data_IF_263681855928
#
_entry.id   IF_263681855928
#
_cell.length_a   1.000
_cell.length_b   1.000
_cell.length_c   1.000
_cell.angle_alpha   90.00
_cell.angle_beta   90.00
_cell.angle_gamma   90.00
#
_symmetry.space_group_name_H-M   'P 1'
#
loop_
_entity.id
_entity.type
_entity.pdbx_description
1 polymer ?
#
# COMPACT_ATOMS: atom_id res chain seq x y z
N UNK A 1 -39.18 52.90 44.53
CA UNK A 1 -39.59 53.12 43.36
C UNK A 1 -38.61 53.88 42.53
N UNK A 2 -38.57 53.85 41.42
CA UNK A 2 -39.00 53.60 40.20
C UNK A 2 -38.74 52.40 39.34
N UNK A 3 -39.78 51.64 38.53
CA UNK A 3 -40.01 51.26 37.05
C UNK A 3 -38.59 50.88 36.40
N UNK A 4 -38.57 49.42 36.25
CA UNK A 4 -37.96 48.37 35.23
C UNK A 4 -38.64 48.01 34.34
N UNK A 5 -39.42 49.22 33.32
CA UNK A 5 -39.98 48.41 32.20
C UNK A 5 -38.87 48.58 31.22
N UNK A 6 -38.15 47.30 30.67
CA UNK A 6 -37.58 46.89 29.51
C UNK A 6 -37.54 45.49 29.28
N UNK A 7 -37.47 45.00 27.99
CA UNK A 7 -37.19 43.45 27.82
C UNK A 7 -38.68 42.64 28.24
N UNK A 8 -40.01 42.26 27.34
CA UNK A 8 -39.99 41.71 26.19
C UNK A 8 -39.56 40.30 26.03
N UNK A 9 -41.47 39.65 26.33
CA UNK A 9 -41.11 38.36 25.83
C UNK A 9 -40.65 37.66 24.69
N UNK A 10 -39.47 37.05 24.82
CA UNK A 10 -39.48 35.90 23.67
C UNK A 10 -40.13 34.53 24.11
N UNK A 11 -40.54 33.77 22.66
CA UNK A 11 -40.98 32.67 22.74
C UNK A 11 -39.81 31.16 23.49
N UNK A 12 -40.78 30.93 23.54
CA UNK A 12 -40.04 29.23 24.15
C UNK A 12 -39.19 28.60 22.47
N UNK A 13 -38.36 28.46 21.92
CA UNK A 13 -37.88 27.70 20.54
C UNK A 13 -38.20 26.39 21.20
N UNK A 14 -39.39 26.17 20.93
CA UNK A 14 -38.89 24.53 20.74
C UNK A 14 -37.96 23.74 19.55
N UNK A 15 -37.35 22.85 19.88
CA UNK A 15 -36.04 22.88 19.12
C UNK A 15 -36.59 21.92 18.37
N UNK A 16 -36.49 21.79 17.02
CA UNK A 16 -37.03 21.42 15.88
C UNK A 16 -36.36 19.87 15.52
N UNK A 17 -36.22 18.89 16.71
CA UNK A 17 -35.80 17.21 16.48
C UNK A 17 -37.74 17.21 16.21
N UNK A 18 -38.24 17.36 14.95
CA UNK A 18 -39.20 16.94 14.23
C UNK A 18 -38.63 14.82 14.02
N UNK A 19 -39.45 14.19 14.89
CA UNK A 19 -39.28 12.91 14.32
C UNK A 19 -39.61 12.46 12.73
N UNK A 20 -39.03 12.98 11.58
CA UNK A 20 -39.16 11.92 10.61
C UNK A 20 -38.35 10.74 10.65
N UNK A 21 -38.86 9.36 10.68
CA UNK A 21 -38.30 8.53 10.55
C UNK A 21 -37.66 8.72 8.91
N UNK A 22 -36.38 9.04 8.81
CA UNK A 22 -35.42 8.53 7.63
C UNK A 22 -34.92 6.99 7.85
N UNK A 23 -35.61 6.32 7.23
CA UNK A 23 -34.90 4.87 7.21
C UNK A 23 -33.69 4.81 6.37
N UNK A 24 -32.60 5.82 7.30
CA UNK A 24 -31.68 5.47 6.26
C UNK A 24 -31.59 3.73 6.85
N UNK A 25 -31.34 3.32 6.17
CA UNK A 25 -30.55 1.63 5.37
C UNK A 25 -29.41 1.82 6.49
N UNK A 26 -29.38 1.50 7.87
CA UNK A 26 -28.45 1.86 9.08
C UNK A 26 -27.16 1.02 8.29
N UNK A 27 -26.24 1.78 7.84
CA UNK A 27 -24.99 0.97 7.29
C UNK A 27 -24.60 -0.03 8.17
N UNK A 28 -24.41 -1.21 7.41
CA UNK A 28 -24.21 -2.68 8.41
C UNK A 28 -22.90 -2.33 8.57
N UNK A 29 -22.28 -2.83 9.98
CA UNK A 29 -20.95 -2.83 10.97
C UNK A 29 -20.35 -4.08 10.07
N UNK A 30 -19.52 -3.94 9.09
CA UNK A 30 -18.97 -4.70 8.15
C UNK A 30 -18.38 -6.14 9.11
N UNK A 31 -18.24 -7.56 8.19
CA UNK A 31 -17.44 -8.65 8.71
C UNK A 31 -16.24 -8.58 8.11
N UNK A 32 -14.85 -8.69 8.92
CA UNK A 32 -13.89 -8.76 8.58
C UNK A 32 -13.80 -9.88 7.51
N UNK A 33 -14.28 -11.07 7.37
CA UNK A 33 -13.98 -12.10 6.50
C UNK A 33 -14.44 -11.71 4.87
N UNK A 34 -15.29 -10.74 4.84
CA UNK A 34 -16.04 -10.45 4.16
C UNK A 34 -14.38 -9.47 3.04
N UNK A 35 -13.35 -9.12 3.57
CA UNK A 35 -12.64 -8.23 2.90
C UNK A 35 -11.52 -9.04 2.91
N UNK A 36 -11.21 -10.40 3.58
CA UNK A 36 -10.10 -11.15 3.20
C UNK A 36 -8.97 -10.61 4.48
N UNK A 37 -10.01 -10.59 5.69
CA UNK A 37 -9.15 -9.89 6.91
C UNK A 37 -9.58 -11.08 8.04
N UNK A 38 -8.24 -11.91 8.54
CA UNK A 38 -8.64 -13.02 9.39
C UNK A 38 -9.08 -12.24 10.92
N UNK A 39 -10.06 -12.85 11.79
CA UNK A 39 -10.27 -12.10 12.92
C UNK A 39 -9.11 -12.32 14.26
N UNK A 40 -8.05 -13.44 13.78
CA UNK A 40 -7.14 -13.38 14.69
C UNK A 40 -5.69 -13.01 14.51
N UNK A 41 -5.84 -12.93 12.67
CA UNK A 41 -4.46 -12.28 12.58
C UNK A 41 -4.16 -10.76 11.58
N UNK A 42 -5.12 -10.08 11.21
CA UNK A 42 -5.73 -9.20 10.66
C UNK A 42 -5.07 -9.51 9.21
N UNK A 43 -4.78 -8.87 8.93
CA UNK A 43 -4.43 -8.55 7.20
C UNK A 43 -3.24 -9.78 6.53
N UNK A 44 -2.56 -10.78 7.94
CA UNK A 44 -1.38 -11.75 7.44
C UNK A 44 -2.35 -12.50 7.10
N UNK A 45 -1.94 -12.98 6.01
CA UNK A 45 -1.81 -14.74 5.14
C UNK A 45 -1.77 -15.48 6.37
N UNK A 46 -2.76 -16.38 7.06
CA UNK A 46 -2.37 -17.05 7.91
C UNK A 46 -2.77 -18.62 8.61
N UNK A 47 -4.27 -18.57 7.61
CA UNK A 47 -5.00 -20.03 7.81
C UNK A 47 -5.40 -20.39 5.72
N UNK A 48 -4.68 -20.58 5.30
CA UNK A 48 -3.19 -21.35 5.63
C UNK A 48 -1.92 -20.28 5.83
N UNK A 49 -1.03 -20.49 5.99
CA UNK A 49 0.08 -19.00 5.85
C UNK A 49 0.76 -19.34 4.43
N UNK A 50 1.95 -18.51 4.32
CA UNK A 50 2.26 -18.08 3.03
C UNK A 50 3.35 -19.40 2.72
N UNK A 51 2.68 -19.66 1.09
CA UNK A 51 3.28 -20.77 0.60
C UNK A 51 5.38 -20.43 0.37
N UNK A 52 6.20 -21.37 1.05
CA UNK A 52 7.46 -21.26 1.03
C UNK A 52 8.14 -21.61 -0.27
N UNK A 53 7.42 -22.51 -0.94
CA UNK A 53 7.90 -22.74 -2.33
C UNK A 53 6.85 -22.95 -3.30
N UNK A 54 6.39 -22.78 -4.57
CA UNK A 54 5.87 -23.18 -5.60
C UNK A 54 6.03 -24.51 -6.32
N UNK A 55 5.17 -25.02 -6.71
CA UNK A 55 5.16 -26.37 -7.95
C UNK A 55 6.44 -26.64 -8.59
N UNK A 56 6.45 -28.07 -8.92
CA UNK A 56 8.09 -27.46 -9.30
C UNK A 56 8.56 -27.76 -10.57
N UNK A 57 7.12 -27.25 -11.78
CA UNK A 57 7.40 -26.29 -13.44
C UNK A 57 7.72 -25.21 -12.92
N UNK A 58 7.15 -24.47 -11.89
CA UNK A 58 8.32 -23.07 -10.97
C UNK A 58 9.52 -22.83 -11.07
N UNK A 59 10.26 -24.52 -10.85
CA UNK A 59 11.45 -24.37 -10.22
C UNK A 59 12.95 -23.27 -10.43
N UNK A 60 12.64 -22.74 -11.84
CA UNK A 60 13.50 -22.38 -12.71
C UNK A 60 13.46 -20.86 -11.66
N UNK A 61 12.57 -19.89 -11.61
CA UNK A 61 12.28 -18.64 -10.65
C UNK A 61 12.62 -19.16 -8.75
N UNK A 62 12.29 -20.27 -8.66
CA UNK A 62 12.55 -20.61 -6.89
C UNK A 62 14.20 -20.49 -7.02
N UNK A 63 15.03 -21.56 -7.28
CA UNK A 63 16.55 -21.58 -7.80
C UNK A 63 17.18 -20.50 -8.09
N UNK A 64 16.31 -19.26 -8.77
CA UNK A 64 16.67 -18.05 -9.23
C UNK A 64 16.95 -16.99 -7.86
N UNK A 65 15.62 -17.42 -6.77
CA UNK A 65 15.22 -16.80 -5.39
C UNK A 65 16.34 -17.25 -4.50
N UNK A 66 16.20 -18.69 -4.47
CA UNK A 66 17.05 -19.74 -3.64
C UNK A 66 19.20 -18.82 -3.61
N UNK A 67 19.40 -19.28 -4.86
CA UNK A 67 20.66 -18.12 -5.10
C UNK A 67 20.79 -16.63 -5.64
N UNK A 68 20.08 -15.87 -5.23
CA UNK A 68 19.70 -14.61 -5.32
C UNK A 68 20.71 -13.65 -4.98
N UNK A 69 20.96 -13.40 -4.36
CA UNK A 69 22.24 -12.75 -3.16
C UNK A 69 23.50 -13.55 -3.82
N UNK A 70 23.70 -15.14 -4.39
CA UNK A 70 25.08 -15.38 -4.95
C UNK A 70 25.37 -14.63 -6.66
N UNK A 71 23.97 -14.81 -6.64
CA UNK A 71 24.00 -14.23 -8.31
C UNK A 71 24.18 -12.71 -8.87
N UNK A 72 23.71 -11.94 -7.21
CA UNK A 72 24.00 -10.59 -7.50
C UNK A 72 25.40 -10.87 -6.82
N UNK A 73 26.10 -10.89 -6.20
CA UNK A 73 27.35 -10.68 -5.61
C UNK A 73 28.58 -11.18 -6.77
N UNK A 74 28.11 -12.51 -7.50
CA UNK A 74 28.80 -12.72 -9.10
C UNK A 74 29.04 -12.26 -10.22
N UNK A 75 27.42 -10.86 -9.76
CA UNK A 75 26.92 -9.93 -11.70
C UNK A 75 26.82 -10.79 -12.34
N UNK A 76 26.30 -11.83 -12.00
CA UNK A 76 25.56 -12.90 -13.10
C UNK A 76 23.74 -13.30 -13.41
N UNK A 77 23.57 -12.33 -12.18
CA UNK A 77 21.90 -11.79 -12.24
C UNK A 77 20.89 -12.05 -13.72
N UNK A 78 21.78 -10.93 -14.14
CA UNK A 78 20.87 -10.64 -15.51
C UNK A 78 21.04 -11.48 -16.37
N UNK A 79 22.36 -11.86 -16.81
CA UNK A 79 22.52 -12.79 -17.61
C UNK A 79 21.93 -14.29 -17.68
N UNK A 80 21.69 -15.22 -16.05
CA UNK A 80 20.95 -15.74 -15.84
C UNK A 80 19.49 -15.56 -15.81
N UNK A 81 18.86 -14.24 -15.03
CA UNK A 81 17.40 -13.93 -15.33
C UNK A 81 16.82 -14.06 -17.33
N UNK A 82 17.89 -13.73 -18.30
CA UNK A 82 17.62 -13.74 -19.86
C UNK A 82 17.94 -14.74 -20.44
N UNK A 83 18.16 -16.05 -19.76
CA UNK A 83 18.67 -17.56 -20.02
C UNK A 83 17.51 -18.10 -19.48
N UNK A 84 16.38 -17.47 -18.57
CA UNK A 84 15.43 -18.64 -18.18
C UNK A 84 13.91 -18.28 -18.77
N UNK A 85 13.50 -20.13 -18.91
CA UNK A 85 11.96 -19.65 -19.79
C UNK A 85 10.95 -19.23 -19.25
N UNK A 86 10.76 -18.86 -20.25
CA UNK A 86 9.16 -17.90 -20.03
C UNK A 86 8.14 -19.00 -20.09
N UNK A 87 7.83 -19.13 -18.39
CA UNK A 87 7.01 -19.91 -17.41
C UNK A 87 5.48 -19.30 -18.25
N UNK A 88 4.78 -20.40 -17.72
CA UNK A 88 3.23 -20.27 -18.15
C UNK A 88 2.37 -19.98 -17.29
N UNK A 89 1.79 -18.93 -16.74
CA UNK A 89 1.09 -18.49 -15.25
C UNK A 89 -0.07 -19.68 -15.18
N UNK A 90 -0.84 -19.83 -15.94
CA UNK A 90 -2.10 -20.88 -15.68
C UNK A 90 -1.90 -21.74 -15.01
N UNK A 91 -0.73 -21.94 -14.74
CA UNK A 91 0.16 -23.47 -14.05
C UNK A 91 -0.03 -22.76 -12.35
N UNK A 92 -0.81 -21.62 -11.98
CA UNK A 92 -1.03 -21.32 -10.77
C UNK A 92 -2.11 -21.98 -10.62
N UNK A 93 -2.22 -22.69 -9.36
CA UNK A 93 -3.81 -23.29 -9.14
C UNK A 93 -4.56 -22.90 -7.77
N UNK A 94 -3.46 -21.78 -7.07
CA UNK A 94 -3.84 -21.30 -5.57
C UNK A 94 -3.70 -19.68 -5.71
N UNK A 95 -4.53 -19.41 -4.35
CA UNK A 95 -4.29 -17.57 -4.36
C UNK A 95 -2.56 -17.85 -3.70
N UNK A 96 -2.50 -18.59 -2.72
CA UNK A 96 -1.26 -18.71 -1.94
C UNK A 96 0.27 -19.08 -2.99
N UNK A 97 -0.27 -19.90 -3.97
CA UNK A 97 0.63 -19.96 -5.64
C UNK A 97 0.73 -18.52 -5.83
N UNK A 98 -0.55 -17.78 -6.13
CA UNK A 98 -0.39 -16.31 -6.58
C UNK A 98 0.89 -15.36 -5.95
N UNK A 99 0.40 -15.24 -4.54
CA UNK A 99 1.20 -14.46 -3.91
C UNK A 99 2.77 -14.66 -3.55
N UNK A 100 3.18 -16.24 -4.02
CA UNK A 100 4.12 -16.84 -3.85
C UNK A 100 4.80 -16.64 -5.29
N UNK A 101 4.27 -16.31 -6.01
CA UNK A 101 4.56 -16.26 -7.41
C UNK A 101 5.02 -14.69 -7.31
N UNK A 102 4.47 -13.93 -7.34
CA UNK A 102 4.53 -12.54 -6.78
C UNK A 102 5.59 -11.79 -6.43
N UNK A 103 5.45 -12.49 -4.89
CA UNK A 103 6.93 -12.68 -4.43
C UNK A 103 8.13 -12.67 -4.76
N UNK A 104 8.06 -13.84 -5.25
CA UNK A 104 9.57 -14.70 -6.51
C UNK A 104 10.08 -13.76 -7.65
N UNK A 105 9.01 -13.05 -8.26
CA UNK A 105 8.94 -12.79 -9.48
C UNK A 105 9.65 -11.00 -8.91
N UNK A 106 8.59 -10.72 -8.07
CA UNK A 106 9.21 -9.36 -7.21
C UNK A 106 10.58 -9.07 -6.90
N UNK A 107 11.11 -10.02 -5.91
CA UNK A 107 12.76 -10.14 -5.62
C UNK A 107 13.34 -10.40 -6.88
N UNK A 108 13.16 -11.42 -7.77
CA UNK A 108 14.20 -11.28 -9.09
C UNK A 108 14.36 -9.98 -9.96
N UNK A 109 13.19 -9.52 -10.22
CA UNK A 109 13.24 -8.66 -10.85
C UNK A 109 13.60 -6.81 -10.38
N UNK A 110 13.56 -6.87 -9.24
CA UNK A 110 14.27 -5.22 -8.38
C UNK A 110 15.73 -6.03 -7.97
N UNK A 111 16.32 -7.45 -8.29
CA UNK A 111 17.47 -7.61 -8.35
C UNK A 111 18.04 -7.36 -9.77
N UNK A 112 17.56 -7.97 -10.46
CA UNK A 112 17.69 -7.60 -11.81
C UNK A 112 17.64 -5.93 -12.22
N UNK A 113 16.91 -5.39 -11.79
CA UNK A 113 17.27 -3.61 -11.80
C UNK A 113 18.31 -2.96 -11.28
N UNK A 114 18.17 -3.08 -9.90
CA UNK A 114 18.86 -2.93 -8.87
C UNK A 114 20.47 -3.06 -8.69
N UNK A 115 20.20 -4.73 -9.30
CA UNK A 115 21.76 -4.93 -9.03
C UNK A 115 23.06 -4.75 -8.37
N UNK A 116 23.51 -4.37 -7.66
CA UNK A 116 24.57 -3.63 -7.16
C UNK A 116 25.72 -4.72 -8.13
N UNK A 117 26.53 -3.34 -8.75
CA UNK A 117 27.86 -3.78 -9.49
C UNK A 117 27.67 -2.81 -10.78
N UNK A 118 26.31 -2.65 -10.85
CA UNK A 118 25.81 -2.16 -12.58
C UNK A 118 24.72 -1.04 -12.47
N UNK A 119 24.95 -0.25 -13.31
CA UNK A 119 23.92 0.61 -13.48
C UNK A 119 22.49 0.12 -13.40
N UNK A 120 21.17 0.78 -13.00
CA UNK A 120 20.35 0.79 -13.41
C UNK A 120 19.70 -0.30 -14.70
N UNK A 121 18.88 -1.50 -14.61
CA UNK A 121 18.63 -2.05 -16.04
C UNK A 121 17.02 -0.85 -16.44
N UNK A 122 16.98 -0.84 -17.12
CA UNK A 122 16.11 0.28 -18.15
C UNK A 122 15.08 -0.55 -18.55
N UNK A 123 15.19 -2.02 -19.09
CA UNK A 123 14.35 -2.85 -19.73
C UNK A 123 14.39 -4.54 -19.08
N UNK A 124 13.13 -5.02 -18.15
CA UNK A 124 13.05 -5.85 -17.61
C UNK A 124 12.52 -6.94 -18.37
N UNK A 125 13.50 -8.57 -19.00
CA UNK A 125 13.41 -9.05 -19.79
C UNK A 125 12.33 -9.42 -19.69
N UNK A 126 11.36 -10.29 -20.55
CA UNK A 126 10.50 -11.10 -21.41
C UNK A 126 9.88 -12.12 -20.12
N UNK A 127 10.86 -13.59 -19.78
CA UNK A 127 10.47 -14.56 -19.13
C UNK A 127 10.43 -13.74 -17.41
N UNK A 128 10.73 -12.51 -17.29
CA UNK A 128 10.25 -12.36 -15.52
C UNK A 128 9.25 -10.96 -16.01
N UNK A 129 9.04 -10.06 -16.69
CA UNK A 129 8.41 -9.20 -16.96
C UNK A 129 6.97 -9.08 -17.28
N UNK A 130 6.41 -10.45 -18.54
CA UNK A 130 5.48 -10.72 -18.66
C UNK A 130 4.22 -11.88 -17.23
N UNK A 131 4.96 -12.35 -17.00
CA UNK A 131 4.50 -13.55 -15.55
C UNK A 131 4.69 -12.67 -14.86
N UNK A 132 5.08 -11.58 -13.97
CA UNK A 132 4.89 -10.65 -13.22
C UNK A 132 3.97 -9.51 -13.56
N UNK A 133 3.89 -9.47 -14.60
CA UNK A 133 2.74 -7.87 -14.65
C UNK A 133 1.32 -8.59 -14.90
N UNK A 134 0.99 -9.93 -14.86
CA UNK A 134 0.11 -11.04 -15.13
C UNK A 134 -0.31 -11.33 -13.36
N UNK A 135 0.51 -11.77 -12.61
CA UNK A 135 0.49 -12.29 -11.59
C UNK A 135 0.16 -11.64 -10.40
N UNK A 136 0.65 -10.25 -10.91
CA UNK A 136 0.36 -8.93 -10.16
C UNK A 136 -1.13 -8.28 -10.65
N UNK A 137 -1.65 -8.76 -12.07
CA UNK A 137 -2.98 -8.48 -12.04
C UNK A 137 -4.05 -9.29 -11.73
N UNK A 138 -3.69 -10.27 -11.60
CA UNK A 138 -4.32 -11.26 -11.04
C UNK A 138 -4.96 -11.28 -9.47
N UNK A 139 -3.61 -10.35 -8.62
CA UNK A 139 -3.31 -9.99 -7.25
C UNK A 139 -4.38 -9.17 -7.26
N UNK A 140 -4.76 -7.51 -8.04
CA UNK A 140 -4.72 -6.56 -7.75
C UNK A 140 -4.33 -5.64 -7.71
N UNK A 141 -3.06 -5.92 -7.77
CA UNK A 141 -1.28 -5.34 -7.22
C UNK A 141 -0.85 -5.06 -8.79
N UNK A 142 0.74 -3.80 -8.82
CA UNK A 142 1.18 -3.42 -9.72
C UNK A 142 2.04 -4.15 -9.52
N UNK A 143 3.29 -4.59 -11.27
CA UNK A 143 3.92 -5.30 -10.68
C UNK A 143 5.45 -4.78 -10.92
N UNK A 144 5.29 -4.31 -9.23
CA UNK A 144 6.55 -3.88 -8.27
C UNK A 144 6.61 -4.41 -7.25
N UNK A 145 8.06 -4.28 -6.46
CA UNK A 145 7.92 -5.03 -5.50
C UNK A 145 7.32 -4.44 -4.35
N UNK A 146 6.18 -4.65 -2.99
CA UNK A 146 5.65 -3.64 -2.39
C UNK A 146 5.90 -4.87 -1.53
N UNK A 147 5.25 -3.55 -0.16
CA UNK A 147 5.09 -4.09 0.97
C UNK A 147 4.18 -5.51 1.19
N UNK A 148 3.40 -6.24 0.31
CA UNK A 148 2.82 -7.45 0.46
C UNK A 148 3.76 -8.23 0.11
N UNK A 149 5.03 -7.68 -0.90
CA UNK A 149 5.95 -9.31 -1.46
C UNK A 149 6.86 -8.82 -0.33
N UNK A 150 7.36 -8.14 0.44
CA UNK A 150 8.26 -7.94 1.12
C UNK A 150 8.21 -8.28 2.38
N UNK A 151 7.20 -8.62 2.96
CA UNK A 151 6.41 -8.58 3.82
C UNK A 151 5.34 -9.68 4.17
N UNK A 152 3.86 -9.44 4.17
CA UNK A 152 2.73 -9.97 4.22
C UNK A 152 2.58 -11.71 3.43
N UNK A 153 3.72 -11.86 2.48
CA UNK A 153 4.06 -12.96 1.48
C UNK A 153 5.50 -13.54 2.06
N UNK A 154 5.95 -12.89 2.95
CA UNK A 154 7.82 -13.20 2.75
C UNK A 154 7.94 -13.80 4.54
N UNK A 155 7.04 -14.25 5.06
CA UNK A 155 7.06 -14.99 6.52
C UNK A 155 6.54 -16.57 6.17
N UNK A 156 7.32 -17.10 7.69
CA UNK A 156 6.91 -18.42 7.87
C UNK A 156 6.79 -18.43 9.31
N UNK A 157 6.54 -19.24 9.96
CA UNK A 157 6.28 -19.09 11.55
C UNK A 157 7.62 -20.47 12.20
N UNK A 158 8.75 -20.33 12.98
CA UNK A 158 9.71 -21.46 13.02
C UNK A 158 8.67 -22.29 13.75
N UNK A 159 7.81 -22.37 14.87
CA UNK A 159 7.40 -23.44 15.15
C UNK A 159 5.66 -22.85 14.59
N UNK A 160 4.73 -24.01 14.05
CA UNK A 160 3.21 -23.77 13.04
C UNK A 160 2.47 -23.37 14.43
N UNK A 161 2.59 -24.41 15.81
CA UNK A 161 1.72 -23.81 16.63
C UNK A 161 2.40 -22.90 17.38
N UNK A 162 3.54 -21.68 17.42
CA UNK A 162 3.67 -21.14 18.39
C UNK A 162 3.04 -19.37 17.48
N UNK A 163 3.22 -18.59 18.76
CA UNK A 163 2.53 -16.93 18.62
C UNK A 163 3.40 -16.47 16.93
N UNK A 164 2.41 -15.44 16.75
CA UNK A 164 2.47 -14.52 15.42
C UNK A 164 3.77 -13.63 16.06
N UNK A 165 5.02 -13.78 16.78
CA UNK A 165 5.30 -12.06 17.51
C UNK A 165 7.04 -12.50 17.27
N UNK A 166 7.89 -11.63 17.55
CA UNK A 166 9.39 -11.67 17.41
C UNK A 166 9.86 -12.87 17.54
N UNK A 167 9.67 -13.85 18.45
CA UNK A 167 9.98 -14.94 19.30
C UNK A 167 10.31 -16.16 18.11
N UNK A 168 9.21 -16.02 16.96
CA UNK A 168 8.86 -17.33 16.65
C UNK A 168 8.56 -16.69 14.58
N UNK A 169 8.44 -15.77 14.25
CA UNK A 169 8.20 -15.21 13.35
C UNK A 169 9.87 -15.27 12.51
N UNK A 170 9.64 -15.83 11.17
CA UNK A 170 10.97 -15.50 10.36
C UNK A 170 10.72 -15.37 8.90
N UNK A 171 11.22 -14.42 8.43
CA UNK A 171 11.79 -13.57 6.82
C UNK A 171 12.24 -14.86 6.04
N UNK A 172 11.77 -14.93 5.14
CA UNK A 172 11.68 -16.35 3.85
C UNK A 172 12.90 -15.93 3.48
N UNK A 173 12.72 -14.58 2.56
CA UNK A 173 14.02 -14.28 1.10
C UNK A 173 14.38 -12.34 2.01
N UNK A 174 15.61 -12.36 1.53
CA UNK A 174 16.28 -11.11 1.52
C UNK A 174 17.10 -10.24 0.58
N UNK A 175 17.54 -9.33 -0.10
CA UNK A 175 18.73 -8.90 -0.84
C UNK A 175 20.02 -9.53 -0.45
N UNK A 176 19.89 -8.35 1.04
CA UNK A 176 21.25 -8.21 1.75
C UNK A 176 21.31 -8.34 2.75
N UNK A 177 20.43 -9.38 3.68
CA UNK A 177 21.18 -9.97 5.14
C UNK A 177 19.87 -9.72 6.14
N UNK A 178 20.65 -9.31 7.53
CA UNK A 178 20.60 -9.14 8.52
C UNK A 178 19.52 -8.12 9.21
N UNK A 179 19.96 -6.91 8.57
CA UNK A 179 19.40 -5.35 8.63
C UNK A 179 17.68 -5.56 8.31
N UNK A 180 18.15 -5.95 6.95
CA UNK A 180 16.61 -6.27 5.68
C UNK A 180 15.77 -6.61 6.32
N UNK A 181 16.24 -8.38 7.10
CA UNK A 181 15.32 -9.13 7.90
C UNK A 181 14.72 -8.68 8.76
N UNK A 182 15.84 -7.82 10.06
CA UNK A 182 15.09 -7.17 10.97
C UNK A 182 14.06 -6.02 10.56
N UNK A 183 14.59 -5.02 9.50
CA UNK A 183 13.39 -4.42 9.31
C UNK A 183 11.93 -5.09 8.88
N UNK A 184 11.85 -6.42 8.00
CA UNK A 184 10.43 -6.56 7.50
C UNK A 184 9.97 -7.42 8.78
N UNK A 185 10.30 -8.00 9.97
CA UNK A 185 10.42 -8.71 10.99
C UNK A 185 9.80 -7.89 11.91
N UNK A 186 10.09 -6.73 12.19
CA UNK A 186 9.54 -5.43 12.97
C UNK A 186 8.03 -5.43 12.48
N UNK A 187 8.01 -4.96 11.15
CA UNK A 187 6.86 -4.52 10.17
C UNK A 187 6.06 -5.81 10.64
N UNK A 188 6.28 -7.14 10.70
CA UNK A 188 5.62 -8.23 10.49
C UNK A 188 5.00 -8.41 11.52
N UNK A 189 5.73 -8.13 12.38
CA UNK A 189 5.34 -8.18 14.30
C UNK A 189 4.56 -7.13 14.46
N UNK A 190 4.25 -5.51 13.89
CA UNK A 190 3.70 -5.00 14.03
C UNK A 190 1.80 -5.38 13.51
N UNK A 191 1.86 -5.62 12.27
CA UNK A 191 0.86 -6.27 11.69
C UNK A 191 0.24 -7.83 12.80
N UNK A 192 0.62 -8.44 12.95
CA UNK A 192 0.46 -9.33 14.05
C UNK A 192 -0.04 -8.69 15.19
N UNK A 193 0.66 -8.00 15.89
CA UNK A 193 0.24 -7.14 17.07
C UNK A 193 -1.24 -6.37 16.97
N UNK A 194 -0.91 -5.98 15.45
CA UNK A 194 -2.66 -4.91 15.57
C UNK A 194 -3.54 -5.67 15.08
N UNK A 195 -3.34 -7.01 14.71
CA UNK A 195 -4.74 -7.80 14.02
C UNK A 195 -5.59 -7.84 15.52
N UNK A 196 -5.19 -7.79 16.60
CA UNK A 196 -6.80 -7.95 17.45
C UNK A 196 -7.32 -6.33 17.74
N UNK A 197 -6.90 -4.95 17.47
CA UNK A 197 -7.55 -4.22 17.26
C UNK A 197 -8.84 -4.34 16.17
N UNK A 198 -8.56 -5.01 14.96
CA UNK A 198 -9.55 -5.21 13.88
C UNK A 198 -11.11 -5.12 14.85
N UNK A 199 -11.07 -6.40 15.22
CA UNK A 199 -12.46 -6.89 15.87
C UNK A 199 -12.97 -6.06 17.20
N UNK A 200 -11.79 -5.45 17.60
CA UNK A 200 -12.15 -4.31 18.82
C UNK A 200 -12.73 -3.01 18.53
N UNK A 201 -12.48 -2.76 17.43
CA UNK A 201 -12.88 -1.51 16.83
C UNK A 201 -14.81 -1.99 16.19
N UNK A 202 -14.52 -3.08 15.45
CA UNK A 202 -16.08 -3.40 14.99
C UNK A 202 -17.16 -4.16 16.69
N UNK A 203 -16.62 -4.22 17.43
CA UNK A 203 -17.34 -4.19 18.82
C UNK A 203 -17.61 -2.98 18.98
N UNK A 204 -16.54 -2.14 19.39
CA UNK A 204 -16.50 -0.68 19.54
C UNK A 204 -17.70 0.12 18.68
N UNK A 205 -17.77 -0.05 17.55
CA UNK A 205 -19.04 0.55 16.39
C UNK A 205 -20.18 0.28 16.91
N UNK A 206 -20.03 -1.84 17.27
CA UNK A 206 -21.75 -2.22 17.94
C UNK A 206 -22.18 -1.49 18.83
N UNK A 207 -21.25 -1.42 19.81
CA UNK A 207 -21.40 -0.82 21.50
C UNK A 207 -21.81 0.58 21.32
N UNK A 208 -21.50 1.32 19.96
CA UNK A 208 -22.29 2.67 19.73
C UNK A 208 -23.47 2.89 19.23
N UNK A 209 -23.84 2.02 18.47
CA UNK A 209 -25.32 1.61 17.62
C UNK A 209 -25.88 1.34 19.41
N UNK A 210 -25.59 0.14 20.30
CA UNK A 210 -26.53 -0.11 21.25
C UNK A 210 -26.45 0.44 22.48
N UNK A 211 -25.83 2.07 22.51
CA UNK A 211 -25.63 3.03 23.48
C UNK A 211 -24.67 1.94 24.67
N UNK A 212 -23.81 1.18 24.55
CA UNK A 212 -23.22 0.25 25.39
C UNK A 212 -21.54 1.17 25.73
N UNK A 213 -21.84 2.23 26.50
CA UNK A 213 -20.30 2.55 27.23
C UNK A 213 -19.40 1.84 27.67
N UNK A 214 -19.87 1.03 28.41
CA UNK A 214 -19.22 0.02 29.02
C UNK A 214 -18.09 -0.58 27.94
N UNK A 215 -18.93 -1.23 26.89
CA UNK A 215 -18.64 -2.34 26.34
C UNK A 215 -17.24 -1.30 25.23
N UNK A 216 -18.14 -0.05 25.28
CA UNK A 216 -17.27 0.37 24.12
C UNK A 216 -15.64 1.45 24.71
N UNK A 217 -16.01 1.55 25.61
CA UNK A 217 -14.50 1.76 27.10
C UNK A 217 -13.44 0.21 26.71
N UNK A 218 -14.27 -0.72 27.31
CA UNK A 218 -13.28 -1.77 27.27
C UNK A 218 -12.66 -1.96 25.83
N UNK A 219 -13.26 -2.19 24.78
CA UNK A 219 -12.88 -1.96 23.31
C UNK A 219 -11.78 -1.05 22.84
N UNK A 220 -11.54 0.16 23.22
CA UNK A 220 -11.43 1.22 23.09
C UNK A 220 -10.22 1.48 23.65
N UNK A 221 -9.42 0.98 25.36
CA UNK A 221 -8.82 0.37 26.22
C UNK A 221 -8.14 -0.83 25.19
N UNK A 222 -8.31 -1.76 24.24
CA UNK A 222 -7.87 -2.94 23.55
C UNK A 222 -7.01 -1.77 22.90
N UNK A 223 -8.04 -1.53 21.80
CA UNK A 223 -6.84 -0.18 20.65
C UNK A 223 -6.01 0.58 21.45
N UNK A 224 -5.73 1.06 22.14
CA UNK A 224 -4.92 2.09 22.87
C UNK A 224 -3.73 0.93 23.37
N UNK A 225 -3.95 -0.14 23.91
CA UNK A 225 -3.03 -1.10 24.09
C UNK A 225 -2.27 -1.84 23.08
N UNK A 226 -2.90 -1.87 21.90
CA UNK A 226 -2.49 -1.92 20.52
C UNK A 226 -1.42 -1.20 20.15
N UNK A 227 -2.04 0.07 20.22
CA UNK A 227 -0.92 1.61 19.76
C UNK A 227 -0.19 1.48 20.34
N UNK A 228 0.23 1.28 21.92
CA UNK A 228 1.17 1.34 22.77
C UNK A 228 2.28 -0.44 22.52
N UNK A 229 1.68 -1.49 22.03
CA UNK A 229 2.20 -2.14 21.50
C UNK A 229 3.11 -2.05 20.08
N UNK A 230 2.38 -1.76 19.34
CA UNK A 230 3.01 -0.96 18.28
C UNK A 230 4.05 -0.05 18.29
N UNK A 231 3.90 1.18 18.89
CA UNK A 231 5.18 1.76 19.18
C UNK A 231 5.70 1.43 20.03
N UNK A 232 5.62 0.47 20.78
CA UNK A 232 7.30 -0.35 21.11
C UNK A 232 7.98 -0.79 20.12
N UNK A 233 7.30 -2.28 19.57
CA UNK A 233 7.91 -2.66 18.72
C UNK A 233 8.60 -1.72 17.27
N UNK A 234 8.12 -0.83 16.87
CA UNK A 234 8.63 0.13 15.71
C UNK A 234 10.00 0.79 16.85
N UNK A 235 9.81 0.82 17.92
CA UNK A 235 11.44 1.58 18.36
C UNK A 235 12.29 0.11 18.65
N UNK A 236 11.86 -0.64 18.41
CA UNK A 236 13.16 -2.05 18.15
C UNK A 236 13.44 -1.94 16.84
N UNK A 237 12.99 -1.93 16.09
CA UNK A 237 13.75 -0.93 14.57
C UNK A 237 15.39 -0.67 14.90
N UNK A 238 16.05 0.03 15.94
CA UNK A 238 17.29 0.43 15.88
C UNK A 238 17.82 -0.96 17.03
N UNK A 239 17.63 -1.47 17.65
CA UNK A 239 18.12 -3.23 17.37
C UNK A 239 18.99 -3.67 16.23
N UNK A 240 18.49 -3.93 15.34
CA UNK A 240 19.56 -4.64 14.64
C UNK A 240 19.23 -4.12 13.03
N UNK A 241 18.70 -2.80 12.99
CA UNK A 241 18.06 -2.56 11.88
C UNK A 241 19.61 -0.91 11.38
N UNK A 242 20.73 -0.73 11.10
CA UNK A 242 21.62 0.09 11.04
C UNK A 242 21.16 0.85 9.84
N UNK A 243 20.81 2.51 10.08
CA UNK A 243 20.52 3.47 9.45
C UNK A 243 21.49 3.61 8.25
N UNK A 244 22.19 3.45 8.39
CA UNK A 244 23.31 3.63 7.32
C UNK A 244 23.56 2.56 6.32
N UNK A 245 23.74 1.20 6.75
CA UNK A 245 23.25 -0.20 6.22
C UNK A 245 21.55 -0.06 5.65
N UNK A 246 20.33 0.03 5.97
CA UNK A 246 19.54 0.56 5.51
C UNK A 246 19.67 1.48 4.54
N UNK A 247 19.79 2.77 4.82
CA UNK A 247 19.35 3.49 3.63
C UNK A 247 20.20 3.11 1.97
N UNK A 248 21.81 2.88 2.47
CA UNK A 248 22.78 2.31 1.24
C UNK A 248 22.70 1.10 0.84
N UNK A 249 21.88 0.05 1.25
CA UNK A 249 22.05 -1.43 0.95
C UNK A 249 20.85 -1.58 1.07
N UNK A 250 19.63 -1.40 1.84
CA UNK A 250 18.14 -2.17 1.49
C UNK A 250 17.35 -1.08 0.71
N UNK A 251 17.64 0.02 1.17
CA UNK A 251 16.45 1.04 0.59
C UNK A 251 16.83 1.02 -0.96
N UNK A 252 17.66 0.67 -1.89
CA UNK A 252 17.73 0.96 -3.05
C UNK A 252 16.71 -0.28 -4.03
N UNK A 253 16.83 -1.32 -2.91
CA UNK A 253 16.53 -3.10 -3.34
C UNK A 253 14.65 -2.39 -3.56
N UNK A 254 14.00 -1.65 -2.80
CA UNK A 254 12.83 -1.83 -2.27
C UNK A 254 12.02 -0.16 -2.61
N UNK A 255 13.03 0.31 -3.89
CA UNK A 255 12.87 1.46 -4.41
C UNK A 255 12.23 1.47 -5.83
N UNK A 256 11.52 2.14 -6.06
CA UNK A 256 10.27 2.25 -7.68
C UNK A 256 10.94 2.73 -8.39
N UNK A 257 10.63 3.01 -9.32
CA UNK A 257 10.92 3.92 -10.63
C UNK A 257 10.04 4.78 -10.83
N UNK A 258 9.18 5.09 -10.57
CA UNK A 258 8.11 6.36 -10.20
C UNK A 258 9.29 7.74 -9.81
N UNK A 259 9.42 8.58 -10.16
CA UNK A 259 10.33 10.03 -9.77
C UNK A 259 11.63 9.41 -9.64
N UNK A 260 12.18 8.44 -10.09
CA UNK A 260 13.15 7.55 -10.49
C UNK A 260 14.59 8.90 -11.33
N UNK A 261 15.86 9.20 -10.52
CA UNK A 261 16.66 9.63 -10.64
C UNK A 261 17.48 8.91 -12.19
N UNK A 262 17.72 7.66 -11.89
CA UNK A 262 18.35 6.64 -13.18
C UNK A 262 17.24 6.71 -13.76
N UNK A 263 15.94 5.94 -13.73
CA UNK A 263 14.96 5.54 -14.64
C UNK A 263 13.52 6.35 -15.03
N UNK A 264 13.96 7.07 -15.52
CA UNK A 264 12.88 8.91 -15.70
C UNK A 264 12.07 9.01 -16.68
N UNK A 265 11.56 7.68 -17.52
CA UNK A 265 10.92 7.08 -18.10
C UNK A 265 10.16 5.75 -17.14
N UNK A 266 10.58 5.29 -16.01
CA UNK A 266 10.49 4.12 -15.33
C UNK A 266 10.89 3.21 -16.13
N UNK A 267 10.22 2.24 -15.81
CA UNK A 267 11.06 0.53 -16.83
C UNK A 267 10.23 -0.04 -17.36
N UNK A 268 10.68 -0.32 -18.72
CA UNK A 268 10.29 -1.25 -19.47
C UNK A 268 9.58 -2.34 -19.66
N UNK A 269 8.52 -3.01 -19.72
CA UNK A 269 7.93 -4.60 -19.36
C UNK A 269 7.65 -4.93 -21.05
N UNK A 270 9.39 -5.71 -21.32
CA UNK A 270 9.13 -6.28 -22.50
C UNK A 270 7.89 -7.55 -22.12
N UNK A 271 7.43 -8.01 -23.76
CA UNK A 271 6.52 -8.45 -24.11
C UNK A 271 4.80 -8.44 -23.28
N UNK A 272 4.93 -7.24 -22.21
CA UNK A 272 3.75 -7.06 -22.20
C UNK A 272 3.29 -5.77 -23.00
N UNK A 273 1.79 -6.00 -23.45
CA UNK A 273 0.79 -5.31 -24.58
C UNK A 273 0.03 -4.32 -23.20
N UNK A 274 0.05 -3.02 -24.00
CA UNK A 274 -1.91 -2.55 -23.30
C UNK A 274 -2.85 -3.43 -23.31
N UNK A 275 -3.39 -4.44 -23.81
CA UNK A 275 -4.03 -4.89 -24.14
C UNK A 275 -4.30 -6.05 -23.18
N UNK A 276 -3.31 -6.57 -23.23
CA UNK A 276 -3.28 -7.40 -22.00
C UNK A 276 -3.56 -8.00 -20.73
N UNK A 277 -3.99 -6.55 -20.33
CA UNK A 277 -4.97 -7.07 -18.89
C UNK A 277 -6.79 -7.10 -19.63
N UNK A 278 -7.36 -6.78 -20.61
CA UNK A 278 -8.46 -6.87 -21.02
C UNK A 278 -8.88 -7.99 -21.85
N UNK A 279 -8.90 -9.05 -21.92
CA UNK A 279 -9.63 -9.93 -22.47
C UNK A 279 -10.27 -11.41 -21.69
N UNK A 280 -11.53 -11.25 -21.59
CA UNK A 280 -13.01 -11.96 -21.23
C UNK A 280 -12.74 -12.85 -20.05
N UNK A 281 -13.27 -12.09 -19.22
CA UNK A 281 -14.23 -13.08 -18.15
C UNK A 281 -14.48 -14.70 -18.13
N UNK A 282 -14.30 -14.90 -16.78
CA UNK A 282 -14.70 -16.00 -16.57
C UNK A 282 -14.57 -17.52 -17.05
N UNK A 283 -13.74 -18.26 -16.35
CA UNK A 283 -14.05 -19.97 -16.37
C UNK A 283 -13.35 -20.49 -15.02
N UNK A 284 -13.68 -20.88 -14.10
CA UNK A 284 -13.82 -22.06 -13.70
C UNK A 284 -12.64 -22.85 -12.45
N UNK A 285 -12.82 -21.69 -11.80
CA UNK A 285 -12.11 -21.60 -10.40
C UNK A 285 -12.75 -20.74 -9.18
N UNK A 286 -13.38 -20.13 -9.40
CA UNK A 286 -14.06 -19.06 -8.27
C UNK A 286 -15.74 -19.03 -8.54
N UNK A 287 -16.41 -20.37 -8.27
CA UNK A 287 -18.09 -20.39 -7.79
C UNK A 287 -18.48 -20.83 -6.58
N UNK A 288 -18.14 -19.72 -5.75
CA UNK A 288 -19.18 -19.21 -4.88
C UNK A 288 -18.44 -17.65 -4.12
N UNK A 289 -18.80 -17.10 -4.65
CA UNK A 289 -18.95 -15.49 -3.94
C UNK A 289 -19.64 -14.39 -4.75
N UNK A 290 -21.01 -13.84 -4.64
CA UNK A 290 -22.14 -13.35 -4.98
C UNK A 290 -21.81 -12.02 -5.10
N UNK A 291 -20.47 -11.21 -6.43
CA UNK A 291 -20.68 -10.36 -6.66
C UNK A 291 -21.20 -10.00 -8.25
N UNK A 292 -23.25 -9.65 -7.64
CA UNK A 292 -23.69 -8.51 -8.65
C UNK A 292 -23.45 -7.09 -8.74
N UNK A 293 -22.35 -6.94 -9.37
CA UNK A 293 -22.15 -5.48 -9.60
C UNK A 293 -20.57 -4.51 -9.60
N UNK A 294 -19.86 -5.43 -10.28
CA UNK A 294 -18.49 -4.65 -10.34
C UNK A 294 -18.84 -3.35 -11.82
N UNK A 295 -18.72 -1.99 -10.97
CA UNK A 295 -18.37 -1.06 -11.74
C UNK A 295 -16.94 -0.83 -12.67
N UNK A 296 -16.83 -0.64 -13.46
CA UNK A 296 -15.39 -0.94 -14.03
C UNK A 296 -14.80 0.21 -13.05
N UNK A 297 -13.41 0.12 -12.80
CA UNK A 297 -12.50 0.91 -12.72
C UNK A 297 -11.55 1.79 -13.05
N UNK A 298 -11.17 3.16 -13.34
CA UNK A 298 -10.50 4.00 -14.35
C UNK A 298 -9.12 3.28 -14.50
N UNK A 299 -8.50 2.36 -15.78
CA UNK A 299 -7.10 1.96 -16.36
C UNK A 299 -6.48 3.67 -16.45
N UNK A 300 -5.29 3.55 -15.86
CA UNK A 300 -4.20 4.55 -16.13
C UNK A 300 -3.82 3.80 -17.25
N UNK A 301 -3.79 4.46 -18.38
CA UNK A 301 -3.06 5.10 -19.73
C UNK A 301 -1.54 5.43 -19.66
N UNK A 302 -0.60 4.93 -20.12
CA UNK A 302 0.37 5.10 -19.85
C UNK A 302 0.95 6.46 -21.44
N UNK A 303 2.01 6.83 -21.40
CA UNK A 303 1.97 7.75 -22.39
C UNK A 303 2.36 7.59 -23.35
N UNK A 304 3.09 6.15 -23.40
CA UNK A 304 3.36 5.83 -25.03
C UNK A 304 2.00 5.21 -26.24
N UNK A 305 1.10 5.43 -25.35
CA UNK A 305 -0.21 4.97 -26.72
C UNK A 305 -0.36 5.56 -28.02
N UNK A 306 0.81 6.62 -28.18
CA UNK A 306 0.75 7.43 -29.38
C UNK A 306 1.31 8.00 -29.78
N UNK A 307 1.53 6.74 -31.50
CA UNK A 307 2.05 7.40 -32.47
C UNK A 307 3.67 7.07 -32.60
N UNK A 308 4.17 6.16 -33.41
CA UNK A 308 5.27 5.55 -34.21
C UNK A 308 5.77 4.55 -34.31
N UNK A 309 5.34 3.57 -33.99
CA UNK A 309 5.92 1.62 -33.90
C UNK A 309 6.10 1.55 -35.18
N UNK A 310 7.05 1.98 -35.62
CA UNK A 310 7.98 1.13 -36.77
C UNK A 310 8.24 -0.01 -36.69
N UNK A 311 8.17 -0.99 -37.25
CA UNK A 311 8.23 -2.43 -37.43
C UNK A 311 10.02 -2.78 -37.08
N UNK A 312 9.98 -3.57 -36.16
CA UNK A 312 11.40 -4.70 -35.54
C UNK A 312 11.93 -4.06 -34.59
N UNK A 313 11.41 -3.88 -33.77
CA UNK A 313 12.39 -4.37 -32.45
C UNK A 313 10.87 -4.48 -31.12
N UNK A 314 11.16 -5.48 -30.68
CA UNK A 314 10.85 -5.73 -29.08
C UNK A 314 9.05 -5.11 -28.48
N UNK A 315 8.00 -5.57 -28.71
CA UNK A 315 6.48 -5.45 -28.28
C UNK A 315 7.19 -5.02 -26.55
N UNK A 316 6.51 -3.99 -26.60
CA UNK A 316 6.28 -3.40 -24.27
C UNK A 316 5.92 -2.49 -24.28
N UNK A 317 5.77 -2.63 -23.00
CA UNK A 317 5.14 -0.91 -22.18
C UNK A 317 6.11 -0.06 -21.43
N UNK A 318 6.43 0.95 -21.22
CA UNK A 318 7.28 2.11 -20.56
C UNK A 318 5.87 2.07 -18.99
N UNK A 319 6.31 1.64 -17.80
CA UNK A 319 5.74 1.91 -16.39
C UNK A 319 6.12 2.72 -15.46
N UNK A 320 5.82 4.03 -14.47
CA UNK A 320 6.17 4.58 -13.31
C UNK A 320 5.02 3.64 -12.37
N UNK A 321 5.99 3.30 -11.32
CA UNK A 321 5.50 2.84 -10.21
C UNK A 321 6.14 3.37 -8.91
N UNK A 322 5.83 3.65 -7.53
CA UNK A 322 6.37 3.61 -6.24
C UNK A 322 6.11 2.31 -5.65
N UNK A 323 7.67 2.18 -5.01
CA UNK A 323 8.40 0.70 -4.54
C UNK A 323 7.23 0.87 -3.24
N UNK A 324 8.00 -0.22 -2.79
CA UNK A 324 7.78 -0.89 -1.10
C UNK A 324 7.87 0.66 -0.52
N UNK A 325 6.34 0.94 0.27
CA UNK A 325 6.07 2.09 1.69
C UNK A 325 5.81 0.74 2.79
N UNK A 326 6.16 1.21 3.83
CA UNK A 326 4.97 1.78 5.18
C UNK A 326 3.12 2.32 4.70
N UNK A 327 3.17 2.82 4.23
CA UNK A 327 1.93 3.28 3.77
C UNK A 327 1.00 2.73 2.98
N UNK A 328 1.72 1.16 2.47
CA UNK A 328 1.15 0.56 2.03
C UNK A 328 0.03 -0.68 2.50
N UNK A 329 0.61 -0.73 3.89
CA UNK A 329 0.27 -1.46 5.15
C UNK A 329 -1.40 -1.11 5.48
N UNK A 330 -2.55 -1.97 5.22
CA UNK A 330 -3.90 -1.56 5.47
C UNK A 330 -4.27 -1.02 6.87
N UNK A 331 -3.68 -1.77 7.94
CA UNK A 331 -3.37 -1.91 9.19
C UNK A 331 -3.43 -0.42 9.81
N UNK A 332 -2.19 0.17 9.38
CA UNK A 332 -1.92 2.01 10.31
C UNK A 332 -3.11 2.74 9.64
N UNK A 333 -3.56 2.62 8.28
CA UNK A 333 -5.07 3.48 8.03
C UNK A 333 -6.06 2.95 8.59
N UNK A 334 -6.58 1.62 8.56
CA UNK A 334 -7.55 1.30 9.45
C UNK A 334 -8.07 2.00 10.86
N UNK A 335 -7.14 2.26 11.77
CA UNK A 335 -6.88 3.01 13.13
C UNK A 335 -6.74 3.78 12.86
N UNK A 336 -6.09 4.65 11.40
CA UNK A 336 -6.24 6.19 11.46
C UNK A 336 -7.98 6.21 11.43
N UNK A 337 -8.65 5.90 10.24
CA UNK A 337 -9.87 5.61 9.67
C UNK A 337 -11.12 5.40 10.92
N UNK A 338 -10.56 4.48 11.80
CA UNK A 338 -11.55 3.64 12.51
C UNK A 338 -11.47 5.26 13.89
N UNK A 339 -10.08 6.00 14.16
CA UNK A 339 -10.51 7.36 14.97
C UNK A 339 -10.71 7.85 14.09
N UNK A 340 -11.03 8.35 13.21
CA UNK A 340 -11.76 9.87 12.57
C UNK A 340 -10.36 10.57 12.05
N UNK A 341 -9.16 9.72 12.32
CA UNK A 341 -7.90 10.88 12.06
C UNK A 341 -7.62 11.52 10.54
N UNK A 342 -8.01 12.42 10.34
CA UNK A 342 -8.19 13.46 8.79
C UNK A 342 -6.38 14.17 8.73
N UNK A 343 -5.94 12.83 7.82
CA UNK A 343 -4.66 13.46 6.95
C UNK A 343 -4.42 14.44 6.04
N UNK A 344 -3.55 15.57 6.38
CA UNK A 344 -3.43 16.68 5.33
C UNK A 344 -2.47 16.90 4.96
N UNK A 345 -1.82 16.44 3.76
CA UNK A 345 -0.79 17.01 2.47
C UNK A 345 0.00 17.34 3.45
N UNK A 346 1.32 17.64 3.85
CA UNK A 346 2.75 18.43 4.01
C UNK A 346 2.91 19.34 3.45
N UNK A 347 2.62 20.65 3.55
CA UNK A 347 2.70 21.52 2.20
C UNK A 347 4.11 21.13 1.38
N UNK A 348 4.23 21.00 0.00
CA UNK A 348 5.26 20.56 -0.42
C UNK A 348 6.25 21.43 -0.31
N UNK A 349 7.77 20.82 0.07
CA UNK A 349 9.15 21.44 -0.07
C UNK A 349 9.12 22.03 -0.84
N UNK A 350 9.37 23.59 -0.89
CA UNK A 350 9.69 24.61 -2.01
C UNK A 350 11.04 24.01 -2.60
N UNK A 351 10.62 24.01 -4.45
CA UNK A 351 11.44 23.81 -4.95
C UNK A 351 12.71 25.08 -5.01
N UNK A 352 13.72 24.93 -4.59
CA UNK A 352 14.49 26.25 -4.77
C UNK A 352 15.32 25.78 -5.61
N UNK A 353 15.12 26.63 -7.10
CA UNK A 353 15.95 26.98 -8.42
C UNK A 353 15.59 27.75 -8.92
N UNK A 354 15.79 28.64 -9.73
CA UNK A 354 17.34 29.04 -10.02
C UNK A 354 17.69 30.97 -9.77
N UNK A 355 18.42 32.28 -9.97
CA UNK A 355 19.68 31.78 -9.46
C UNK A 355 20.59 32.67 -9.91
N UNK A 356 21.30 33.33 -9.21
CA UNK A 356 22.17 34.37 -9.46
C UNK A 356 23.67 35.06 -8.78
N UNK A 357 24.70 35.36 -9.72
CA UNK A 357 25.89 35.13 -8.52
C UNK A 357 25.86 36.45 -7.87
N UNK A 358 26.88 36.33 -6.52
CA UNK A 358 27.49 37.30 -5.82
C UNK A 358 27.74 37.29 -4.53
N UNK A 359 28.99 37.11 -3.88
CA UNK A 359 29.36 37.23 -2.79
C UNK A 359 29.37 37.60 -1.67
N UNK A 360 30.01 36.97 -0.44
CA UNK A 360 29.38 36.91 0.81
C UNK A 360 29.41 38.43 1.94
N UNK A 361 29.54 38.86 3.08
CA UNK A 361 28.10 37.94 4.10
C UNK A 361 27.90 38.97 5.21
N UNK A 362 27.55 38.45 6.11
CA UNK A 362 26.72 38.93 7.60
C UNK A 362 25.38 39.44 8.21
N UNK A 363 24.62 38.90 8.70
CA UNK A 363 23.66 39.06 9.56
C UNK A 363 23.10 39.97 10.02
N UNK A 364 21.63 40.09 11.02
CA UNK A 364 20.28 40.05 10.89
C UNK A 364 19.82 41.72 11.66
N UNK A 365 19.08 42.71 11.77
CA UNK A 365 17.19 41.64 12.14
C UNK A 365 15.64 42.44 11.38
N UNK A 366 15.19 41.80 12.14
CA UNK A 366 13.64 42.10 12.44
C UNK A 366 12.78 42.76 11.44
N UNK A 367 11.62 42.02 11.48
CA UNK A 367 10.25 43.03 12.04
C UNK A 367 9.25 43.52 10.45
N UNK A 368 7.96 42.34 10.78
CA UNK A 368 6.60 42.70 10.50
C UNK A 368 6.21 43.11 9.12
N UNK A 369 4.77 42.81 8.92
CA UNK A 369 4.12 43.14 8.00
C UNK A 369 3.13 42.77 7.10
N UNK A 370 2.64 41.35 7.27
CA UNK A 370 1.05 41.75 7.34
C UNK A 370 0.38 41.56 5.87
N UNK A 371 -0.27 40.82 5.38
CA UNK A 371 -1.46 40.43 4.44
C UNK A 371 -1.66 41.02 3.22
N UNK A 372 -2.43 39.87 2.24
CA UNK A 372 -3.07 40.11 1.71
C UNK A 372 -3.54 39.93 -0.06
N UNK A 373 -3.74 38.89 -1.06
CA UNK A 373 -3.58 38.83 -2.03
C UNK A 373 -4.40 37.09 -2.76
N UNK A 374 -5.37 36.68 -2.57
CA UNK A 374 -6.29 36.33 -2.86
C UNK A 374 -6.88 36.88 -4.03
N UNK A 375 -7.53 35.57 -4.91
CA UNK A 375 -7.37 34.75 -5.76
C UNK A 375 -8.12 34.70 -7.39
N UNK A 376 -7.24 33.61 -7.76
CA UNK A 376 -8.48 33.13 -8.65
C UNK A 376 -8.43 31.73 -9.26
N UNK A 377 -9.81 31.03 -9.11
CA UNK A 377 -10.06 29.97 -9.11
C UNK A 377 -10.10 29.18 -10.72
N UNK A 378 -9.75 27.83 -10.43
CA UNK A 378 -10.56 26.58 -11.96
C UNK A 378 -10.96 25.55 -11.08
N UNK A 379 -11.96 25.65 -11.79
CA UNK A 379 -13.34 24.06 -11.26
C UNK A 379 -12.51 22.85 -11.56
N UNK A 380 -12.60 21.92 -10.65
CA UNK A 380 -13.59 20.97 -10.18
C UNK A 380 -14.42 20.95 -11.29
N UNK A 381 -14.42 19.74 -12.04
CA UNK A 381 -15.49 18.44 -12.27
C UNK A 381 -15.65 17.38 -11.34
N UNK A 382 -16.51 17.12 -11.42
CA UNK A 382 -17.25 15.62 -10.09
C UNK A 382 -17.36 14.41 -10.59
N UNK A 383 -17.16 13.35 -9.88
CA UNK A 383 -17.19 12.26 -10.16
C UNK A 383 -17.31 11.34 -8.67
N UNK A 384 -18.50 10.68 -8.41
CA UNK A 384 -19.15 9.89 -6.87
C UNK A 384 -19.02 8.30 -7.44
N UNK A 385 -18.24 7.41 -6.61
CA UNK A 385 -18.71 5.95 -6.76
C UNK A 385 -17.31 5.35 -5.78
N UNK A 386 -17.61 4.53 -5.48
CA UNK A 386 -17.13 3.32 -4.21
C UNK A 386 -15.73 2.55 -4.77
N UNK A 387 -15.38 2.62 -2.98
CA UNK A 387 -13.97 2.08 -2.67
C UNK A 387 -14.05 0.74 -2.89
N UNK A 388 -13.01 0.02 -3.62
CA UNK A 388 -12.10 -0.74 -2.93
C UNK A 388 -10.64 -0.59 -4.00
N UNK A 389 -9.41 -1.47 -2.94
CA UNK A 389 -8.23 -1.39 -3.78
C UNK A 389 -7.20 -0.47 -2.64
N UNK A 390 -5.73 -0.79 -2.40
CA UNK A 390 -4.91 -0.34 -1.97
C UNK A 390 -4.50 1.44 -2.92
N UNK A 391 -5.03 2.37 -2.33
CA UNK A 391 -4.99 3.64 -2.82
C UNK A 391 -3.31 4.20 -2.62
N UNK A 392 -2.79 4.53 -3.84
CA UNK A 392 -1.27 5.20 -3.32
C UNK A 392 -1.43 6.01 -2.78
N UNK A 393 0.15 6.10 -1.79
CA UNK A 393 -0.08 7.46 -0.61
C UNK A 393 -0.28 8.57 -0.84
N UNK A 394 -0.71 9.30 -2.27
CA UNK A 394 -0.80 10.43 -2.80
C UNK A 394 -2.88 10.22 -2.92
N UNK A 395 -3.16 9.10 -3.72
CA UNK A 395 -4.37 9.20 -3.75
C UNK A 395 -5.61 8.59 -2.85
N UNK A 396 -4.88 8.28 -1.35
CA UNK A 396 -4.81 7.96 -0.15
C UNK A 396 -5.88 8.97 0.67
N UNK A 397 -4.82 10.00 0.33
CA UNK A 397 -4.80 11.80 0.99
C UNK A 397 -6.08 12.27 -0.05
N UNK A 398 -6.32 12.27 -1.37
CA UNK A 398 -7.00 13.18 -2.51
C UNK A 398 -8.41 11.88 -2.33
N UNK A 399 -8.74 10.77 -2.29
CA UNK A 399 -10.24 9.92 -2.22
C UNK A 399 -10.95 10.43 -1.04
N UNK A 400 -10.16 10.43 0.33
CA UNK A 400 -10.51 10.56 1.58
C UNK A 400 -11.45 12.33 1.54
N UNK A 401 -10.04 13.13 1.05
CA UNK A 401 -11.47 14.56 0.71
C UNK A 401 -12.11 15.21 0.09
N UNK A 402 -12.26 13.98 -1.24
CA UNK A 402 -13.44 14.41 -2.07
C UNK A 402 -14.64 14.49 -1.98
N UNK A 403 -14.98 12.85 -0.96
CA UNK A 403 -15.28 11.98 -0.28
C UNK A 403 -16.42 12.39 1.18
N UNK A 404 -15.66 13.74 1.82
CA UNK A 404 -16.40 14.36 2.92
C UNK A 404 -16.90 16.15 2.48
N UNK A 405 -16.80 16.46 0.88
CA UNK A 405 -17.11 17.50 0.13
C UNK A 405 -18.64 17.85 -0.09
N UNK A 406 -18.82 16.52 -0.22
CA UNK A 406 -20.50 16.65 -1.55
C UNK A 406 -22.09 16.48 -0.49
N UNK A 407 -21.25 16.15 0.82
CA UNK A 407 -22.74 15.90 1.81
C UNK A 407 -22.87 16.42 2.84
N UNK A 408 -22.58 18.29 3.19
CA UNK A 408 -22.24 18.84 4.13
C UNK A 408 -23.18 20.49 3.71
N UNK A 409 -24.07 20.30 2.81
CA UNK A 409 -24.77 21.31 2.47
C UNK A 409 -26.44 21.09 2.44
N UNK A 410 -26.79 20.66 3.39
CA UNK A 410 -28.63 20.82 3.37
C UNK A 410 -29.26 20.27 4.97
#
# INVERSE_FOLDING_TARGET
MPDMSRYSSAPVFASPLRKTPIEIDRPSIPNLEDYDIHPIYGFLPADPPPLERLPAYFEPWEKTLDNLSQLLLAGRLRKHVQELPLLDHSELASVREWQRAYLVLSFIAHGYVWGKNDNAAHVLPMPIARPWYIVAGQLGLKPIISYAAVELYNYKLLDPNGPADLSNLAVMHTFTGMDEAWFYLISLATEAAGARALPAILEAMHAVVRSDLKTLKSQLDIVCDVIEEITRLLLRMYEKNDPHIFYHRVRPYVAGWENSEELHNGLFYEGVLPDMGESTKSAQCIKNAHLNNVQHYPVQKSVEDLKGLAADSTRGTWRKYAGASAGQSSLIHCLDVAMGIEHWPTRSAHSSGEGSNGAQPSTPPNGNGFTNGHPHAGKRDSVTGPVNGTLNDTETAEYINSSTSTDIHE
#
